data_IF_885477799004
#
_entry.id   IF_885477799004
#
_cell.length_a   1.000
_cell.length_b   1.000
_cell.length_c   1.000
_cell.angle_alpha   90.00
_cell.angle_beta   90.00
_cell.angle_gamma   90.00
#
_symmetry.space_group_name_H-M   'P 1'
#
loop_
_entity.id
_entity.type
_entity.pdbx_description
1 polymer ?
#
# COMPACT_ATOMS: atom_id res chain seq x y z
N UNK A 1 22.67 5.34 -29.70
CA UNK A 1 23.05 4.72 -28.54
C UNK A 1 21.74 3.76 -28.70
N UNK A 2 21.75 2.24 -28.78
CA UNK A 2 20.14 2.21 -28.75
C UNK A 2 19.80 2.13 -26.82
N UNK A 3 18.62 2.68 -26.49
CA UNK A 3 18.39 3.04 -25.31
C UNK A 3 17.17 1.95 -25.02
N UNK A 4 17.85 0.64 -24.26
CA UNK A 4 16.73 -0.25 -23.97
C UNK A 4 16.00 -0.24 -23.15
N UNK A 5 15.64 0.92 -22.64
CA UNK A 5 14.55 1.48 -21.79
C UNK A 5 13.52 1.84 -22.80
N UNK A 6 13.96 2.73 -23.25
CA UNK A 6 13.14 3.39 -24.54
C UNK A 6 12.17 2.11 -25.28
N UNK A 7 12.74 1.53 -25.56
CA UNK A 7 12.41 0.47 -26.63
C UNK A 7 11.82 -1.02 -25.77
N UNK A 8 12.11 -1.04 -24.56
CA UNK A 8 10.91 -1.88 -23.49
C UNK A 8 10.85 -1.10 -22.24
N UNK A 9 10.18 0.23 -22.21
CA UNK A 9 10.03 0.74 -20.68
C UNK A 9 8.73 -0.23 -19.42
N UNK A 10 8.24 -1.18 -20.31
CA UNK A 10 7.36 -2.48 -19.61
C UNK A 10 8.25 -3.36 -19.74
N UNK A 11 8.45 -4.16 -18.29
CA UNK A 11 8.84 -5.23 -17.63
C UNK A 11 8.24 -6.53 -17.63
N UNK A 12 6.73 -5.61 -16.82
CA UNK A 12 6.11 -6.76 -16.25
C UNK A 12 4.54 -6.36 -16.89
N UNK A 13 3.87 -7.70 -16.93
CA UNK A 13 2.41 -7.72 -17.17
C UNK A 13 1.91 -6.89 -15.70
N UNK A 14 0.63 -6.09 -16.27
CA UNK A 14 -0.07 -4.91 -15.09
C UNK A 14 -0.74 -5.93 -14.43
N UNK A 15 -1.18 -7.28 -14.58
CA UNK A 15 -1.90 -8.05 -14.18
C UNK A 15 -1.18 -9.18 -12.98
N UNK A 16 -0.12 -9.06 -12.83
CA UNK A 16 0.76 -9.95 -12.29
C UNK A 16 1.31 -9.38 -11.10
N UNK A 17 2.15 -10.25 -10.76
CA UNK A 17 3.32 -9.68 -9.03
C UNK A 17 4.31 -9.33 -10.28
N UNK A 18 4.70 -8.09 -9.92
CA UNK A 18 5.91 -7.33 -10.75
C UNK A 18 7.03 -8.13 -10.49
N UNK A 19 8.01 -8.69 -11.02
CA UNK A 19 9.48 -9.16 -11.15
C UNK A 19 10.53 -8.84 -11.12
N UNK A 20 10.37 -7.66 -11.99
CA UNK A 20 11.82 -6.95 -12.73
C UNK A 20 11.05 -5.64 -12.67
N UNK A 21 12.46 -4.96 -12.24
CA UNK A 21 12.29 -3.24 -12.87
C UNK A 21 13.55 -2.88 -12.94
N UNK A 22 13.58 -1.36 -13.96
CA UNK A 22 15.04 -0.91 -14.46
C UNK A 22 15.36 -0.18 -13.26
N UNK A 23 16.57 -0.31 -13.35
CA UNK A 23 17.60 0.57 -12.24
C UNK A 23 17.86 1.72 -12.83
N UNK A 24 17.58 3.02 -11.49
CA UNK A 24 17.42 3.93 -11.43
C UNK A 24 18.49 4.33 -10.71
N UNK A 25 19.37 5.77 -11.56
CA UNK A 25 20.67 6.03 -10.97
C UNK A 25 20.03 7.02 -9.87
N UNK A 26 20.81 8.31 -9.11
CA UNK A 26 20.61 9.08 -8.50
C UNK A 26 19.63 10.11 -8.82
N UNK A 27 19.46 10.22 -10.22
CA UNK A 27 18.47 11.51 -10.39
C UNK A 27 17.53 10.95 -10.73
N UNK A 28 17.36 9.63 -10.37
CA UNK A 28 16.15 9.10 -11.24
C UNK A 28 15.87 8.07 -12.77
N UNK A 29 16.86 8.63 -13.16
CA UNK A 29 17.10 7.82 -14.34
C UNK A 29 17.43 6.41 -15.02
N UNK A 30 16.86 6.24 -15.80
CA UNK A 30 16.96 4.39 -16.27
C UNK A 30 18.16 4.33 -16.60
N UNK A 31 19.28 3.88 -15.95
CA UNK A 31 20.57 2.70 -16.37
C UNK A 31 19.82 1.84 -17.20
N UNK A 32 20.98 1.33 -17.73
CA UNK A 32 20.59 0.28 -19.05
C UNK A 32 20.59 -1.25 -18.22
N UNK A 33 19.97 -1.30 -17.02
CA UNK A 33 19.87 -2.49 -16.74
C UNK A 33 18.94 -2.97 -15.52
N UNK A 34 18.13 -4.08 -15.69
CA UNK A 34 17.14 -4.71 -15.19
C UNK A 34 17.22 -5.15 -14.12
N UNK A 35 16.66 -5.27 -12.55
CA UNK A 35 16.92 -5.99 -11.78
C UNK A 35 16.02 -6.91 -11.82
N UNK A 36 15.96 -8.37 -11.53
CA UNK A 36 15.55 -9.22 -11.06
C UNK A 36 14.91 -9.69 -9.86
N UNK A 37 13.96 -8.12 -9.63
CA UNK A 37 13.71 -7.91 -8.22
C UNK A 37 12.43 -7.37 -8.38
N UNK A 38 11.23 -7.40 -7.24
CA UNK A 38 10.36 -6.12 -7.85
C UNK A 38 11.26 -4.84 -6.58
N UNK A 39 10.93 -3.86 -7.33
CA UNK A 39 11.19 -2.49 -6.79
C UNK A 39 10.88 -1.86 -5.42
N UNK A 40 11.84 -1.58 -4.54
CA UNK A 40 11.35 -1.05 -2.87
C UNK A 40 10.77 0.23 -3.42
N UNK A 41 9.52 0.85 -2.66
CA UNK A 41 9.74 2.08 -2.04
C UNK A 41 10.79 3.11 -1.89
N UNK A 42 11.08 3.89 -2.47
CA UNK A 42 12.20 5.11 -2.71
C UNK A 42 12.15 6.24 -2.70
N UNK A 43 12.59 7.15 -2.03
CA UNK A 43 12.56 8.48 -2.38
C UNK A 43 13.90 8.89 -3.77
N UNK A 44 13.11 9.22 -4.68
CA UNK A 44 13.67 9.69 -5.65
C UNK A 44 13.98 11.10 -5.27
N UNK A 45 15.10 11.70 -5.85
CA UNK A 45 15.46 13.07 -6.24
C UNK A 45 14.67 13.83 -7.81
N UNK A 46 14.08 14.29 -8.25
CA UNK A 46 14.17 15.74 -7.09
C UNK A 46 12.98 16.59 -6.03
N UNK A 47 12.17 15.13 -5.10
CA UNK A 47 11.67 15.24 -4.30
C UNK A 47 12.29 16.12 -3.28
N UNK A 48 11.82 17.36 -2.93
CA UNK A 48 12.30 18.00 -1.68
C UNK A 48 12.29 17.02 -0.20
N UNK A 49 12.92 16.75 0.54
CA UNK A 49 12.90 16.11 1.70
C UNK A 49 12.17 17.11 2.79
N UNK A 50 11.09 16.84 3.44
CA UNK A 50 10.73 17.76 4.47
C UNK A 50 11.68 18.21 5.06
N UNK A 51 11.66 19.19 5.40
CA UNK A 51 12.44 20.21 6.23
C UNK A 51 12.06 19.83 7.64
N UNK A 52 13.44 19.35 8.41
CA UNK A 52 13.37 18.62 9.87
C UNK A 52 12.15 19.61 10.82
N UNK A 53 11.03 19.58 11.18
CA UNK A 53 10.48 20.15 12.57
C UNK A 53 11.13 19.63 13.33
N UNK A 54 11.81 20.71 14.73
CA UNK A 54 12.30 20.03 15.92
C UNK A 54 11.47 19.23 16.95
N UNK A 55 11.90 17.63 16.57
CA UNK A 55 11.15 16.62 17.33
C UNK A 55 11.22 16.69 18.88
N UNK A 56 9.70 16.48 19.02
CA UNK A 56 9.63 15.97 20.49
C UNK A 56 10.22 15.03 20.94
N UNK A 57 11.30 15.06 22.16
CA UNK A 57 12.15 13.95 22.60
C UNK A 57 11.63 12.49 23.07
N UNK A 58 10.25 12.22 23.27
CA UNK A 58 9.28 11.34 23.61
C UNK A 58 9.04 9.76 23.30
N UNK A 59 9.82 9.98 21.29
CA UNK A 59 9.56 8.22 20.88
C UNK A 59 10.31 7.41 20.95
N UNK A 60 10.57 6.36 21.50
CA UNK A 60 11.07 5.41 21.37
C UNK A 60 11.38 4.69 20.20
N UNK A 61 12.44 4.99 19.55
CA UNK A 61 12.81 4.29 18.27
C UNK A 61 12.78 2.53 18.07
N UNK A 62 12.39 1.82 17.22
CA UNK A 62 12.56 0.56 16.83
C UNK A 62 13.65 0.51 15.60
N UNK A 63 14.33 0.32 15.95
CA UNK A 63 15.36 0.04 14.30
C UNK A 63 15.54 -1.06 13.86
N UNK A 64 14.80 -1.29 12.80
CA UNK A 64 14.94 -2.78 12.20
C UNK A 64 16.54 -1.98 11.08
N UNK A 65 17.66 -3.28 11.48
CA UNK A 65 18.50 -3.20 10.82
C UNK A 65 19.10 -4.02 9.61
N UNK A 66 18.51 -3.66 8.75
CA UNK A 66 18.47 -4.13 7.10
C UNK A 66 19.95 -3.29 6.55
N UNK A 67 21.42 -3.49 6.86
CA UNK A 67 22.54 -3.11 6.34
C UNK A 67 22.65 -1.97 6.00
N UNK A 68 23.43 -0.87 6.46
CA UNK A 68 23.57 0.08 5.70
C UNK A 68 23.16 1.65 6.11
N UNK A 69 23.73 1.51 6.55
CA UNK A 69 24.18 3.28 6.57
C UNK A 69 23.09 4.78 6.77
N UNK A 70 22.21 4.74 7.24
CA UNK A 70 21.02 5.94 7.21
C UNK A 70 20.91 6.33 9.00
N UNK A 71 21.76 7.34 9.51
CA UNK A 71 21.58 8.12 10.66
C UNK A 71 19.79 7.73 11.10
N UNK A 72 19.99 7.37 12.46
CA UNK A 72 18.70 7.38 13.43
C UNK A 72 17.63 8.43 13.13
N UNK A 73 17.95 9.75 13.10
CA UNK A 73 17.56 10.95 12.61
C UNK A 73 17.13 10.85 10.93
N UNK A 74 17.40 10.50 10.12
CA UNK A 74 17.44 10.20 9.12
C UNK A 74 16.03 9.30 8.91
N UNK A 75 16.68 7.72 9.65
CA UNK A 75 15.30 7.13 9.29
C UNK A 75 14.07 7.53 9.84
N UNK A 76 13.64 8.36 11.04
CA UNK A 76 12.78 8.63 11.62
C UNK A 76 11.62 9.65 10.34
N UNK A 77 12.31 10.03 9.23
CA UNK A 77 11.25 11.14 8.47
C UNK A 77 11.48 10.00 6.76
N UNK A 78 12.17 8.73 7.19
CA UNK A 78 11.69 8.33 6.01
C UNK A 78 10.77 7.16 5.88
N UNK A 79 9.31 7.38 5.22
CA UNK A 79 8.14 6.42 5.47
C UNK A 79 8.91 5.44 4.67
N UNK A 80 9.67 5.71 3.81
CA UNK A 80 9.54 4.34 2.89
C UNK A 80 9.60 2.95 3.41
N UNK A 81 10.68 3.04 4.42
CA UNK A 81 11.03 1.51 5.15
C UNK A 81 10.15 0.78 5.45
N UNK A 82 8.94 1.91 6.39
CA UNK A 82 7.70 1.10 6.93
C UNK A 82 6.91 1.13 5.64
N UNK A 83 6.91 1.52 4.29
CA UNK A 83 5.77 0.98 3.10
C UNK A 83 6.49 -0.46 2.36
N UNK A 84 8.02 -0.21 2.91
CA UNK A 84 8.83 -1.45 2.32
C UNK A 84 8.02 -2.67 2.98
N UNK A 85 8.01 -2.41 3.81
CA UNK A 85 8.02 -3.42 5.51
C UNK A 85 6.23 -3.45 5.30
N UNK A 86 5.47 -2.90 5.77
CA UNK A 86 3.97 -3.70 5.08
C UNK A 86 4.02 -4.01 3.65
N UNK A 87 4.37 -3.93 2.47
CA UNK A 87 4.79 -4.79 0.94
C UNK A 87 5.32 -6.04 1.98
N UNK A 88 6.21 -6.39 2.62
CA UNK A 88 6.29 -7.76 3.04
C UNK A 88 5.55 -8.19 3.28
N UNK A 89 4.97 -7.80 4.14
CA UNK A 89 3.99 -8.74 5.49
C UNK A 89 2.61 -8.91 4.45
N UNK A 90 1.98 -7.98 3.67
CA UNK A 90 1.14 -8.32 2.67
C UNK A 90 1.36 -9.43 1.61
N UNK A 91 3.08 -9.09 1.11
CA UNK A 91 3.00 -10.64 0.25
C UNK A 91 3.14 -11.93 1.14
N UNK A 92 3.07 -11.94 2.26
CA UNK A 92 3.27 -12.94 2.86
C UNK A 92 2.26 -13.28 3.45
N UNK A 93 1.15 -12.85 3.71
CA UNK A 93 -0.16 -12.61 3.88
C UNK A 93 -0.73 -13.48 2.40
N UNK A 94 -0.91 -12.41 2.05
CA UNK A 94 -1.53 -13.33 0.21
C UNK A 94 -0.74 -14.45 -0.16
N UNK A 95 0.30 -14.76 0.18
CA UNK A 95 1.30 -16.20 0.14
C UNK A 95 0.25 -17.74 0.48
N UNK A 96 -0.48 -17.26 1.86
CA UNK A 96 -1.27 -17.82 2.56
C UNK A 96 -2.44 -18.67 1.83
N UNK A 97 -2.56 -19.81 1.59
CA UNK A 97 -3.04 -20.92 0.86
C UNK A 97 -4.61 -21.31 1.07
N UNK A 98 -4.41 -21.11 2.56
CA UNK A 98 -5.55 -21.62 3.50
C UNK A 98 -6.59 -20.42 3.73
N UNK A 99 -7.88 -20.29 3.46
CA UNK A 99 -8.49 -18.85 3.23
C UNK A 99 -9.16 -18.61 5.13
N UNK A 100 -9.40 -19.80 5.49
CA UNK A 100 -9.41 -19.64 7.12
C UNK A 100 -8.24 -19.09 7.69
N UNK A 101 -6.81 -18.93 7.57
CA UNK A 101 -5.68 -18.62 8.28
C UNK A 101 -5.28 -17.12 7.65
N UNK A 102 -6.30 -16.28 7.14
CA UNK A 102 -6.36 -15.04 6.13
C UNK A 102 -6.49 -13.76 7.56
N UNK A 103 -7.28 -14.52 8.61
CA UNK A 103 -7.44 -13.63 10.15
C UNK A 103 -8.29 -12.10 9.51
N UNK A 104 -9.43 -12.73 8.51
CA UNK A 104 -10.18 -11.47 8.17
C UNK A 104 -12.23 -12.23 7.99
N UNK A 105 -12.96 -11.51 8.05
CA UNK A 105 -14.53 -12.08 7.88
C UNK A 105 -14.28 -12.75 6.55
N UNK A 106 -15.67 -13.77 6.68
CA UNK A 106 -15.92 -14.86 5.77
C UNK A 106 -15.99 -13.67 5.03
N UNK A 107 -16.76 -12.72 4.78
CA UNK A 107 -17.49 -11.68 3.50
C UNK A 107 -16.01 -11.42 2.86
N UNK A 108 -15.09 -10.98 3.57
CA UNK A 108 -14.06 -10.04 3.18
C UNK A 108 -12.75 -11.08 2.42
N UNK A 109 -13.21 -12.61 2.89
CA UNK A 109 -12.55 -13.74 2.37
C UNK A 109 -13.01 -14.02 1.03
N UNK A 110 -14.42 -14.11 0.78
CA UNK A 110 -15.41 -14.50 -0.25
C UNK A 110 -14.33 -13.15 -1.39
N UNK A 111 -14.68 -11.81 -1.06
CA UNK A 111 -14.25 -10.84 -1.54
C UNK A 111 -13.23 -10.93 -2.18
N UNK A 112 -12.18 -11.22 -1.69
CA UNK A 112 -10.41 -11.37 -1.84
C UNK A 112 -10.54 -12.88 -3.08
N UNK A 113 -11.33 -13.65 -2.53
CA UNK A 113 -10.91 -14.96 -3.73
C UNK A 113 -11.44 -14.43 -4.65
N UNK A 114 -12.40 -13.74 -5.02
CA UNK A 114 -13.37 -12.93 -5.94
C UNK A 114 -12.51 -12.41 -6.39
N UNK A 115 -11.54 -11.34 -6.01
CA UNK A 115 -10.98 -10.42 -6.99
C UNK A 115 -9.67 -11.23 -7.60
N UNK A 116 -9.36 -12.02 -6.77
CA UNK A 116 -8.06 -12.94 -7.19
C UNK A 116 -8.20 -13.94 -8.47
N UNK A 117 -9.50 -14.56 -8.31
CA UNK A 117 -9.35 -16.23 -9.08
C UNK A 117 -10.41 -16.04 -9.69
N UNK A 118 -11.85 -14.97 -9.69
CA UNK A 118 -12.90 -14.92 -10.74
C UNK A 118 -12.26 -14.71 -12.23
N UNK A 119 -13.00 -15.45 -13.26
CA UNK A 119 -12.82 -15.18 -14.75
C UNK A 119 -13.32 -14.26 -15.08
N UNK A 120 -12.61 -12.84 -15.27
CA UNK A 120 -13.64 -11.85 -15.79
C UNK A 120 -13.17 -11.73 -17.28
N UNK A 121 -14.67 -11.51 -17.74
CA UNK A 121 -14.90 -11.79 -19.35
C UNK A 121 -14.61 -10.84 -20.23
N UNK A 122 -14.35 -9.25 -19.89
CA UNK A 122 -13.80 -8.33 -20.19
C UNK A 122 -12.66 -7.71 -19.38
N UNK A 123 -12.65 -7.13 -18.30
CA UNK A 123 -11.55 -6.53 -17.58
C UNK A 123 -11.69 -6.98 -16.08
N UNK A 124 -10.23 -7.09 -15.70
CA UNK A 124 -9.69 -8.02 -15.06
C UNK A 124 -9.09 -6.88 -14.11
N UNK A 125 -9.38 -6.82 -12.82
CA UNK A 125 -8.52 -5.75 -11.86
C UNK A 125 -6.91 -5.93 -12.23
N UNK A 126 -6.16 -4.94 -11.84
CA UNK A 126 -4.49 -5.10 -12.32
C UNK A 126 -3.80 -5.31 -10.43
N UNK A 127 -2.73 -5.46 -10.89
CA UNK A 127 -2.19 -6.39 -9.46
C UNK A 127 -2.10 -4.75 -8.72
N UNK A 128 -1.92 -3.97 -9.29
CA UNK A 128 -1.90 -2.68 -7.60
C UNK A 128 -3.05 -2.53 -7.34
N UNK A 129 -4.16 -2.88 -8.15
CA UNK A 129 -5.31 -2.34 -7.70
C UNK A 129 -5.71 -3.16 -6.47
N UNK A 130 -5.60 -4.92 -6.44
CA UNK A 130 -5.52 -5.48 -5.58
C UNK A 130 -4.68 -5.46 -4.54
N UNK A 131 -3.60 -5.05 -5.01
CA UNK A 131 -2.61 -4.71 -3.76
C UNK A 131 -2.97 -4.08 -3.19
N UNK A 132 -3.31 -2.59 -3.05
CA UNK A 132 -3.84 -1.65 -2.86
C UNK A 132 -5.06 -1.73 -1.88
N UNK A 133 -6.02 -2.67 -2.13
CA UNK A 133 -7.15 -3.02 -1.47
C UNK A 133 -6.29 -4.29 -0.22
N UNK A 134 -6.04 -5.19 -0.71
CA UNK A 134 -4.78 -6.28 -0.02
C UNK A 134 -4.54 -5.75 1.24
N UNK A 135 -3.80 -4.26 1.07
CA UNK A 135 -2.99 -3.67 1.60
C UNK A 135 -3.87 -2.99 2.95
N UNK A 136 -5.17 -2.26 2.14
CA UNK A 136 -6.33 -1.48 3.34
C UNK A 136 -6.85 -2.85 4.58
N UNK A 137 -7.37 -3.98 3.57
CA UNK A 137 -7.89 -4.94 4.37
C UNK A 137 -6.71 -5.34 5.37
N UNK A 138 -5.49 -5.94 4.77
CA UNK A 138 -4.58 -6.27 6.05
C UNK A 138 -4.27 -4.99 7.37
N UNK A 139 -3.65 -4.04 6.64
CA UNK A 139 -3.68 -2.80 7.62
C UNK A 139 -4.94 -2.52 8.87
N UNK A 140 -6.31 -3.20 8.27
CA UNK A 140 -7.44 -2.94 8.98
C UNK A 140 -8.24 -4.18 9.86
N UNK A 141 -7.73 -5.27 8.99
CA UNK A 141 -8.70 -6.55 9.64
C UNK A 141 -6.91 -7.83 10.41
N UNK A 142 -6.24 -7.70 9.71
CA UNK A 142 -5.27 -8.73 9.98
C UNK A 142 -3.99 -8.30 11.13
N UNK A 143 -3.54 -6.85 10.68
CA UNK A 143 -2.25 -6.56 11.40
C UNK A 143 -2.59 -6.44 12.86
N UNK A 144 -4.45 -5.93 13.28
CA UNK A 144 -4.75 -5.85 14.34
C UNK A 144 -5.04 -6.90 15.27
N UNK A 145 -4.85 -8.06 14.94
CA UNK A 145 -5.10 -9.56 15.47
C UNK A 145 -3.40 -9.82 15.79
N UNK A 146 -2.44 -9.60 14.66
CA UNK A 146 -1.14 -9.93 14.98
C UNK A 146 -0.25 -9.68 16.11
N UNK A 147 1.17 -9.81 16.25
CA UNK A 147 1.88 -9.80 17.14
C UNK A 147 2.27 -8.08 17.83
N UNK A 148 3.43 -8.25 18.48
CA UNK A 148 4.17 -6.93 18.63
C UNK A 148 4.61 -6.07 17.47
N UNK A 149 4.90 -6.69 16.11
CA UNK A 149 5.45 -5.99 15.56
C UNK A 149 4.79 -5.10 14.04
N UNK A 150 3.27 -6.02 14.47
CA UNK A 150 2.40 -5.40 13.59
C UNK A 150 1.83 -3.84 14.39
N UNK A 151 1.64 -4.09 15.64
CA UNK A 151 1.06 -3.45 16.54
C UNK A 151 2.41 -2.11 16.25
N UNK A 152 3.20 -2.70 16.54
CA UNK A 152 4.55 -0.94 16.52
C UNK A 152 4.18 -0.18 15.03
N UNK A 153 4.08 -1.27 14.22
CA UNK A 153 3.75 -0.91 12.74
C UNK A 153 2.54 0.22 12.53
N UNK A 154 1.43 -0.59 12.96
CA UNK A 154 -0.06 0.45 13.45
C UNK A 154 0.26 1.64 14.12
N UNK A 155 0.88 1.87 15.41
CA UNK A 155 1.07 2.66 15.92
C UNK A 155 2.24 3.60 15.61
N UNK A 156 2.61 3.65 14.97
CA UNK A 156 3.26 3.91 13.71
C UNK A 156 2.25 5.24 12.46
N UNK A 157 1.63 4.06 11.89
CA UNK A 157 0.62 4.82 10.89
C UNK A 157 -0.16 5.39 11.65
N UNK A 158 -0.86 5.39 13.07
CA UNK A 158 -1.69 6.24 13.84
C UNK A 158 -0.72 7.68 14.30
N UNK A 159 0.08 7.69 14.59
CA UNK A 159 1.10 8.29 15.25
C UNK A 159 1.50 9.68 13.78
N UNK A 160 1.47 9.13 12.60
CA UNK A 160 2.10 10.01 11.33
C UNK A 160 0.66 9.93 11.19
N UNK A 161 -0.48 9.88 11.28
CA UNK A 161 -1.58 10.65 11.00
C UNK A 161 -2.24 11.83 12.25
N UNK A 162 -1.84 11.36 13.35
CA UNK A 162 -2.31 12.33 13.99
C UNK A 162 -1.15 13.79 13.67
N UNK A 163 0.08 13.33 13.90
CA UNK A 163 0.73 14.70 13.03
C UNK A 163 0.54 15.54 11.71
N UNK A 164 -0.11 14.90 11.46
CA UNK A 164 -0.93 15.63 9.54
C UNK A 164 -1.79 16.06 9.89
N UNK A 165 -2.97 15.18 10.61
CA UNK A 165 -4.36 15.76 11.21
C UNK A 165 -4.90 15.16 12.86
N UNK A 166 -4.80 15.80 13.48
CA UNK A 166 -5.13 14.85 14.69
C UNK A 166 -6.55 14.60 14.81
N UNK A 167 -7.42 15.50 14.32
CA UNK A 167 -8.71 14.78 14.40
C UNK A 167 -9.27 13.99 12.99
N UNK A 168 -8.84 13.37 12.27
CA UNK A 168 -8.81 12.58 11.38
C UNK A 168 -7.98 11.72 10.91
N UNK A 169 -8.13 10.39 11.41
CA UNK A 169 -7.65 8.81 10.96
C UNK A 169 -7.35 9.01 9.15
N UNK A 170 -6.17 8.76 8.98
CA UNK A 170 -5.85 8.69 7.55
C UNK A 170 -5.17 7.43 6.94
N UNK A 171 -5.36 7.10 5.89
CA UNK A 171 -4.52 6.32 4.91
C UNK A 171 -4.55 6.30 3.70
N UNK A 172 -3.21 6.83 3.06
CA UNK A 172 -3.00 7.21 1.85
C UNK A 172 -2.41 5.84 0.96
N UNK A 173 -3.51 5.65 -0.25
CA UNK A 173 -2.95 5.08 -0.86
C UNK A 173 -2.43 5.61 -2.61
N UNK A 174 -1.09 5.50 -2.55
CA UNK A 174 -0.39 6.74 -3.72
C UNK A 174 -0.28 5.65 -4.49
N UNK A 175 -0.93 5.86 -6.37
CA UNK A 175 -1.00 5.02 -7.19
C UNK A 175 -0.36 6.20 -8.41
N UNK A 176 -0.19 5.28 -9.50
CA UNK A 176 0.00 6.06 -10.34
C UNK A 176 -0.96 6.21 -11.47
N UNK A 177 -1.00 7.68 -12.18
CA UNK A 177 -2.16 8.15 -12.87
C UNK A 177 -2.43 6.86 -13.84
N UNK A 178 -3.76 7.24 -14.28
CA UNK A 178 -4.22 5.66 -14.91
C UNK A 178 -4.34 4.19 -14.86
N UNK A 179 -3.85 4.21 -13.38
CA UNK A 179 -3.75 2.90 -12.54
C UNK A 179 -4.96 2.42 -12.07
N UNK A 180 -6.61 3.32 -12.15
CA UNK A 180 -7.71 2.83 -12.12
C UNK A 180 -8.26 3.08 -10.63
N UNK A 181 -7.35 3.88 -9.82
CA UNK A 181 -8.09 4.67 -8.41
C UNK A 181 -9.19 4.12 -7.67
N UNK A 182 -10.27 4.72 -8.89
CA UNK A 182 -11.61 4.63 -8.61
C UNK A 182 -12.66 3.16 -8.92
N UNK A 183 -11.40 2.15 -9.48
CA UNK A 183 -11.68 0.76 -9.11
C UNK A 183 -11.40 0.64 -7.43
N UNK A 184 -10.37 0.81 -7.38
CA UNK A 184 -9.79 0.85 -6.16
C UNK A 184 -10.94 1.50 -5.11
N UNK A 185 -11.17 2.55 -5.01
CA UNK A 185 -12.62 3.10 -4.19
C UNK A 185 -13.42 2.25 -4.24
N UNK A 186 -14.10 2.08 -5.49
CA UNK A 186 -15.19 0.87 -5.60
C UNK A 186 -15.15 -0.46 -4.78
N UNK A 187 -13.72 -0.81 -4.88
CA UNK A 187 -13.69 -2.20 -4.06
C UNK A 187 -13.16 -2.16 -3.04
N UNK A 188 -12.67 -0.61 -2.02
CA UNK A 188 -13.20 -0.89 -0.79
C UNK A 188 -14.25 -0.12 0.06
N UNK A 189 -15.28 0.27 -0.96
CA UNK A 189 -16.98 0.66 -0.66
C UNK A 189 -17.59 -0.56 -0.48
N UNK A 190 -17.16 -1.38 -1.53
CA UNK A 190 -17.76 -2.79 -1.70
C UNK A 190 -17.60 -3.35 -0.32
N UNK A 191 -16.12 -3.85 0.03
CA UNK A 191 -15.86 -4.43 1.66
C UNK A 191 -16.52 -4.02 2.62
N UNK A 192 -16.46 -2.43 2.39
CA UNK A 192 -16.64 -1.80 3.84
C UNK A 192 -18.25 -2.23 4.10
N UNK A 193 -18.98 -1.85 2.96
CA UNK A 193 -20.67 -1.91 2.98
C UNK A 193 -20.65 -3.35 2.95
N UNK A 194 -20.30 -4.56 2.44
CA UNK A 194 -21.05 -5.90 2.74
C UNK A 194 -20.54 -6.64 4.16
N UNK A 195 -19.71 -6.18 4.83
CA UNK A 195 -19.24 -6.15 5.98
C UNK A 195 -19.84 -5.77 7.00
N UNK A 196 -20.69 -4.27 6.78
CA UNK A 196 -21.60 -3.59 7.59
C UNK A 196 -22.74 -3.97 7.59
N UNK A 197 -22.96 -4.91 6.34
CA UNK A 197 -24.53 -5.03 6.15
C UNK A 197 -24.53 -6.80 7.23
N UNK A 198 -23.42 -7.19 6.58
CA UNK A 198 -23.44 -8.64 7.21
C UNK A 198 -22.98 -8.60 8.73
N UNK A 199 -22.78 -7.57 9.39
CA UNK A 199 -22.23 -7.65 10.36
C UNK A 199 -22.96 -6.14 11.31
N UNK A 200 -24.34 -6.08 11.34
CA UNK A 200 -25.13 -4.94 11.76
C UNK A 200 -24.56 -4.23 13.05
N UNK A 201 -23.95 -5.06 13.78
CA UNK A 201 -23.71 -5.02 15.05
C UNK A 201 -22.11 -4.38 15.50
N UNK A 202 -21.67 -4.38 14.42
CA UNK A 202 -19.53 -4.24 13.95
C UNK A 202 -19.65 -2.73 14.10
N UNK A 203 -18.90 -2.15 15.30
CA UNK A 203 -18.84 -0.42 14.55
C UNK A 203 -17.24 -0.96 13.78
N UNK A 204 -17.02 -1.72 13.10
CA UNK A 204 -15.63 -1.53 12.60
C UNK A 204 -15.75 -1.64 10.63
N UNK A 205 -16.99 -1.38 10.30
CA UNK A 205 -17.38 -1.44 8.96
C UNK A 205 -18.10 -0.10 9.12
N UNK A 206 -18.66 0.30 8.01
CA UNK A 206 -19.47 1.55 7.38
C UNK A 206 -20.28 1.40 6.30
N UNK A 207 -21.22 1.93 5.71
CA UNK A 207 -22.28 1.44 5.03
C UNK A 207 -22.58 3.45 4.10
N UNK A 208 -22.06 4.42 5.38
CA UNK A 208 -21.74 5.64 5.10
C UNK A 208 -20.07 6.53 4.22
N UNK A 209 -20.16 6.88 3.24
CA UNK A 209 -19.12 7.21 2.19
C UNK A 209 -19.54 8.65 1.93
N UNK A 210 -18.22 9.79 2.06
CA UNK A 210 -18.53 10.86 1.54
C UNK A 210 -17.20 10.82 0.30
N UNK A 211 -17.40 10.83 -1.17
CA UNK A 211 -16.73 11.03 -1.61
C UNK A 211 -16.32 12.77 -2.57
N UNK A 212 -15.17 12.94 -2.23
CA UNK A 212 -14.50 14.19 -2.73
C UNK A 212 -13.49 14.04 -3.69
N UNK A 213 -14.40 15.01 -5.08
CA UNK A 213 -13.26 15.31 -6.29
C UNK A 213 -12.69 16.29 -6.20
N UNK A 214 -11.52 16.70 -6.88
CA UNK A 214 -11.23 18.26 -7.21
C UNK A 214 -11.67 18.99 -8.70
N UNK A 215 -13.06 18.42 -9.52
CA UNK A 215 -13.91 18.88 -9.90
C UNK A 215 -15.09 18.05 -10.54
N UNK A 216 -15.92 18.10 -11.25
CA UNK A 216 -16.84 18.03 -12.11
C UNK A 216 -16.68 17.29 -12.78
N UNK A 217 -15.67 16.52 -13.74
CA UNK A 217 -15.77 15.91 -14.63
C UNK A 217 -14.94 14.55 -14.05
N UNK A 218 -14.79 14.58 -12.99
CA UNK A 218 -14.64 13.24 -12.34
C UNK A 218 -15.93 12.83 -11.30
N UNK A 219 -17.21 13.50 -11.38
CA UNK A 219 -18.22 13.27 -10.33
C UNK A 219 -19.04 12.00 -11.44
N UNK A 220 -18.75 12.37 -13.25
CA UNK A 220 -19.93 11.38 -13.50
C UNK A 220 -18.86 10.13 -14.27
#
# INVERSE_FOLDING_TARGET
MNDRFFEQPILNSPYEYPQRHWELDKDGQPTQRIIESRRKAEFITPIPRPRKQRADRTQKQFVFDEGKGLSTEEQKYDPTSWINQVRKEVDKWRGIQNPNEWHVTPETARLLNHWRHHHFSDVRPFFCQLEAVETAIWLFEVAPQLGWKEKALLDWFENASKEANPELSRLALKMATGAGKTTVMAMIIAWQTINAVRRPNSKRFTRGFLVVTPGITIKD
#
